data_IF_431487389284
#
_entry.id   IF_431487389284
#
_cell.length_a   1.000
_cell.length_b   1.000
_cell.length_c   1.000
_cell.angle_alpha   90.00
_cell.angle_beta   90.00
_cell.angle_gamma   90.00
#
_symmetry.space_group_name_H-M   'P 1'
#
loop_
_entity.id
_entity.type
_entity.pdbx_description
1 polymer ?
#
# COMPACT_ATOMS: atom_id res chain seq x y z
N UNK A 1 -16.30 12.45 -14.45
CA UNK A 1 -15.53 11.30 -14.53
C UNK A 1 -14.24 11.24 -13.59
N UNK A 2 -14.25 11.09 -12.48
CA UNK A 2 -13.31 10.95 -11.01
C UNK A 2 -13.05 9.63 -10.00
N UNK A 3 -13.60 8.52 -10.64
CA UNK A 3 -13.61 7.48 -9.71
C UNK A 3 -12.77 6.72 -9.66
N UNK A 4 -11.72 6.51 -10.70
CA UNK A 4 -10.18 6.05 -11.07
C UNK A 4 -9.07 6.24 -9.91
N UNK A 5 -9.06 7.03 -9.38
CA UNK A 5 -7.62 7.43 -8.54
C UNK A 5 -7.75 6.29 -7.01
N UNK A 6 -9.25 5.73 -6.69
CA UNK A 6 -9.09 5.21 -5.59
C UNK A 6 -9.57 4.00 -6.00
N UNK A 7 -8.20 2.71 -5.05
CA UNK A 7 -8.86 1.10 -5.06
C UNK A 7 -9.27 0.86 -6.21
N UNK A 8 -8.81 0.79 -7.59
CA UNK A 8 -9.13 0.18 -9.09
C UNK A 8 -9.53 -0.71 -8.99
N UNK A 9 -8.49 -2.14 -8.34
CA UNK A 9 -8.64 -3.49 -7.75
C UNK A 9 -10.18 -3.70 -7.52
N UNK A 10 -10.77 -3.22 -6.55
CA UNK A 10 -11.97 -3.46 -5.64
C UNK A 10 -12.99 -3.09 -6.96
N UNK A 11 -12.84 -1.20 -7.90
CA UNK A 11 -13.80 -1.40 -8.07
C UNK A 11 -13.80 -2.42 -10.09
N UNK A 12 -13.01 -2.45 -10.26
CA UNK A 12 -13.19 -3.28 -10.95
C UNK A 12 -14.03 -5.00 -10.99
N UNK A 13 -13.57 -5.19 -9.70
CA UNK A 13 -14.08 -6.77 -9.05
C UNK A 13 -15.90 -6.49 -8.88
N UNK A 14 -16.04 -5.16 -8.52
CA UNK A 14 -17.49 -4.63 -8.29
C UNK A 14 -18.52 -4.97 -8.86
N UNK A 15 -17.78 -4.09 -10.16
CA UNK A 15 -18.53 -4.19 -11.71
C UNK A 15 -18.57 -5.24 -12.62
N UNK A 16 -17.62 -5.98 -12.05
CA UNK A 16 -17.51 -7.01 -12.70
C UNK A 16 -18.69 -8.45 -12.21
N UNK A 17 -18.66 -8.34 -11.17
CA UNK A 17 -19.78 -8.70 -10.11
C UNK A 17 -21.64 -8.44 -10.52
N UNK A 18 -21.66 -6.86 -10.97
CA UNK A 18 -22.87 -6.52 -11.21
C UNK A 18 -23.31 -7.06 -12.73
N UNK A 19 -22.23 -6.59 -13.64
CA UNK A 19 -22.22 -7.14 -14.94
C UNK A 19 -22.55 -9.05 -15.30
N UNK A 20 -21.66 -9.75 -14.57
CA UNK A 20 -22.34 -11.55 -14.37
C UNK A 20 -23.40 -11.68 -13.71
N UNK A 21 -24.04 -10.92 -12.76
CA UNK A 21 -25.53 -10.76 -12.44
C UNK A 21 -26.45 -10.55 -13.85
N UNK A 22 -26.04 -9.29 -14.34
CA UNK A 22 -27.17 -8.83 -15.39
C UNK A 22 -27.26 -9.88 -16.96
N UNK A 23 -25.92 -10.48 -16.55
CA UNK A 23 -25.47 -10.82 -18.12
C UNK A 23 -26.38 -12.46 -17.71
N UNK A 24 -26.17 -12.91 -16.05
CA UNK A 24 -26.87 -14.31 -15.87
C UNK A 24 -28.46 -14.02 -16.41
N UNK A 25 -28.95 -12.92 -16.34
CA UNK A 25 -30.41 -12.59 -15.88
C UNK A 25 -30.74 -12.86 -17.43
N UNK A 26 -29.87 -12.31 -18.46
CA UNK A 26 -30.21 -12.27 -19.79
C UNK A 26 -30.15 -13.61 -20.62
N UNK A 27 -29.51 -14.26 -19.78
CA UNK A 27 -28.98 -15.64 -19.81
C UNK A 27 -30.31 -16.44 -19.69
N UNK A 28 -30.21 -16.49 -18.16
CA UNK A 28 -31.90 -17.50 -17.87
C UNK A 28 -32.61 -17.05 -18.39
N UNK A 29 -33.31 -15.66 -18.99
CA UNK A 29 -34.80 -15.16 -19.83
C UNK A 29 -34.58 -15.65 -20.79
N UNK A 30 -33.80 -15.70 -21.79
CA UNK A 30 -33.39 -16.30 -23.08
C UNK A 30 -33.71 -18.17 -23.17
N UNK A 31 -33.28 -18.42 -22.11
CA UNK A 31 -32.95 -20.02 -22.18
C UNK A 31 -34.37 -20.38 -21.75
N UNK A 32 -34.99 -19.83 -20.64
CA UNK A 32 -36.36 -19.74 -19.80
C UNK A 32 -37.32 -19.51 -21.06
N UNK A 33 -37.37 -19.06 -22.03
CA UNK A 33 -37.96 -18.98 -23.30
C UNK A 33 -37.91 -19.66 -24.42
N UNK A 34 -36.55 -20.20 -24.36
CA UNK A 34 -36.26 -21.53 -25.71
C UNK A 34 -36.24 -22.57 -25.02
N UNK A 35 -36.34 -23.22 -23.57
CA UNK A 35 -36.66 -24.71 -23.15
C UNK A 35 -38.19 -25.00 -24.18
N UNK A 36 -38.82 -24.42 -24.13
CA UNK A 36 -40.11 -25.17 -25.15
C UNK A 36 -40.14 -24.96 -26.52
N UNK A 37 -39.42 -24.32 -27.55
CA UNK A 37 -39.57 -24.41 -28.42
C UNK A 37 -38.73 -25.85 -29.02
N UNK A 38 -37.99 -26.37 -28.49
CA UNK A 38 -37.43 -27.51 -28.91
C UNK A 38 -37.52 -28.60 -28.26
N UNK A 39 -38.77 -28.58 -27.84
CA UNK A 39 -40.04 -29.81 -27.50
C UNK A 39 -40.78 -30.42 -27.88
N UNK A 40 -40.75 -29.82 -29.09
CA UNK A 40 -42.42 -29.82 -30.03
C UNK A 40 -43.62 -29.59 -30.01
N UNK A 41 -44.04 -28.00 -30.56
CA UNK A 41 -44.98 -27.96 -31.28
C UNK A 41 -46.22 -26.93 -30.60
N UNK A 42 -45.95 -26.34 -29.46
CA UNK A 42 -46.46 -25.53 -28.92
C UNK A 42 -46.65 -23.84 -29.18
N UNK A 43 -47.32 -23.99 -29.87
CA UNK A 43 -47.04 -22.66 -30.75
C UNK A 43 -47.33 -21.63 -29.91
N UNK A 44 -47.14 -21.46 -28.80
CA UNK A 44 -46.78 -20.10 -27.75
C UNK A 44 -45.75 -19.94 -26.92
N UNK A 45 -44.56 -19.73 -26.92
CA UNK A 45 -43.54 -19.64 -26.18
C UNK A 45 -44.06 -19.46 -24.60
N UNK A 46 -44.10 -20.54 -24.03
CA UNK A 46 -44.03 -20.43 -22.36
C UNK A 46 -43.12 -20.13 -22.10
N UNK A 47 -43.04 -18.86 -20.56
CA UNK A 47 -41.64 -18.92 -20.31
C UNK A 47 -41.90 -19.65 -18.82
N UNK A 48 -40.86 -20.71 -18.78
CA UNK A 48 -40.51 -21.50 -17.45
C UNK A 48 -39.92 -20.77 -16.37
N UNK A 49 -40.41 -20.16 -14.98
CA UNK A 49 -40.24 -19.99 -14.24
C UNK A 49 -39.09 -20.40 -13.49
N UNK A 50 -39.44 -21.98 -13.16
CA UNK A 50 -38.54 -23.01 -12.53
C UNK A 50 -36.84 -23.15 -13.31
N UNK A 51 -37.26 -23.33 -14.44
CA UNK A 51 -35.59 -23.03 -15.27
C UNK A 51 -35.30 -21.63 -15.10
N UNK A 52 -36.01 -20.39 -15.24
CA UNK A 52 -35.53 -19.74 -15.28
C UNK A 52 -34.68 -19.47 -13.73
N UNK A 53 -35.42 -19.44 -12.42
CA UNK A 53 -34.40 -18.95 -11.16
C UNK A 53 -33.64 -20.09 -11.13
N UNK A 54 -34.10 -21.70 -11.80
CA UNK A 54 -32.63 -22.82 -11.12
C UNK A 54 -31.73 -21.98 -11.94
N UNK A 55 -31.51 -21.61 -13.47
CA UNK A 55 -30.38 -20.83 -13.90
C UNK A 55 -29.34 -19.55 -13.95
N UNK A 56 -30.63 -18.76 -13.11
CA UNK A 56 -30.35 -17.42 -12.38
C UNK A 56 -29.18 -17.62 -11.13
N UNK A 57 -29.56 -18.74 -10.30
CA UNK A 57 -29.33 -18.95 -8.85
C UNK A 57 -27.40 -18.84 -9.09
N UNK A 58 -26.36 -19.31 -10.15
CA UNK A 58 -25.36 -19.81 -10.38
C UNK A 58 -24.54 -17.97 -10.50
N UNK A 59 -25.33 -17.45 -11.23
CA UNK A 59 -24.82 -16.17 -11.91
C UNK A 59 -24.92 -15.23 -10.71
N UNK A 60 -25.83 -15.26 -10.21
CA UNK A 60 -26.11 -14.57 -9.16
C UNK A 60 -25.32 -15.05 -7.71
N UNK A 61 -24.63 -15.79 -7.39
CA UNK A 61 -23.99 -16.40 -6.69
C UNK A 61 -22.44 -15.96 -6.58
N UNK A 62 -21.97 -16.41 -8.09
CA UNK A 62 -20.63 -15.96 -8.26
C UNK A 62 -20.97 -14.57 -8.27
N UNK A 63 -21.50 -13.63 -8.81
CA UNK A 63 -21.90 -12.28 -9.01
C UNK A 63 -21.25 -11.29 -7.69
N UNK A 64 -22.90 -12.47 -6.61
CA UNK A 64 -22.17 -11.57 -5.01
C UNK A 64 -21.05 -12.13 -4.63
N UNK A 65 -20.62 -12.88 -5.04
CA UNK A 65 -19.59 -13.68 -3.88
C UNK A 65 -18.26 -12.43 -4.62
N UNK A 66 -17.93 -12.29 -5.83
CA UNK A 66 -17.15 -10.70 -6.48
C UNK A 66 -17.14 -9.62 -5.71
N UNK A 67 -18.70 -9.23 -5.47
CA UNK A 67 -19.12 -8.00 -4.92
C UNK A 67 -18.38 -8.13 -3.51
N UNK A 68 -18.78 -9.13 -2.62
CA UNK A 68 -18.54 -9.53 -1.54
C UNK A 68 -16.95 -9.20 -1.07
N UNK A 69 -16.16 -9.91 -2.50
CA UNK A 69 -14.87 -9.70 -2.15
C UNK A 69 -13.99 -8.26 -2.56
N UNK A 70 -15.03 -7.33 -3.69
CA UNK A 70 -14.50 -6.21 -4.16
C UNK A 70 -14.56 -5.60 -2.68
N UNK A 71 -15.12 -5.59 -1.52
CA UNK A 71 -15.98 -4.83 -0.56
C UNK A 71 -14.44 -5.00 0.84
N UNK A 72 -14.06 -6.18 0.77
CA UNK A 72 -13.00 -6.86 1.43
C UNK A 72 -11.93 -6.18 1.27
N UNK A 73 -11.77 -6.30 -0.11
CA UNK A 73 -10.30 -5.73 -0.50
C UNK A 73 -10.15 -4.08 -0.21
N UNK A 74 -11.42 -3.82 -0.50
CA UNK A 74 -11.93 -2.07 -0.22
C UNK A 74 -11.47 -1.86 0.99
N UNK A 75 -12.00 -2.81 2.18
CA UNK A 75 -11.81 -2.35 3.59
C UNK A 75 -10.28 -2.56 3.84
N UNK A 76 -9.93 -3.99 3.21
CA UNK A 76 -8.45 -3.76 3.27
C UNK A 76 -7.01 -2.78 2.68
N UNK A 77 -7.46 -1.96 1.68
CA UNK A 77 -7.01 -1.00 1.51
C UNK A 77 -6.81 0.51 2.06
N UNK A 78 -8.08 0.37 2.37
CA UNK A 78 -8.78 1.31 4.33
C UNK A 78 -7.86 1.49 4.80
N UNK A 79 -7.76 0.45 5.50
CA UNK A 79 -7.19 -0.36 6.63
C UNK A 79 -5.68 -0.04 6.21
N UNK A 80 -4.76 -0.43 5.27
CA UNK A 80 -3.54 -0.19 5.46
C UNK A 80 -3.38 1.19 4.80
N UNK A 81 -4.30 2.27 4.33
CA UNK A 81 -3.88 3.57 3.70
C UNK A 81 -4.08 4.08 5.60
N UNK A 82 -5.06 3.76 6.87
CA UNK A 82 -5.17 4.61 7.80
C UNK A 82 -3.96 4.01 8.79
N UNK A 83 -2.99 2.80 8.46
CA UNK A 83 -2.04 2.50 9.49
C UNK A 83 -1.01 3.35 8.76
N UNK A 84 -0.73 3.48 7.41
CA UNK A 84 0.44 4.44 6.84
C UNK A 84 0.30 5.49 7.19
N UNK A 85 -0.94 6.13 7.64
CA UNK A 85 -1.28 7.98 7.82
C UNK A 85 -0.81 8.08 10.07
N UNK A 86 -1.17 6.76 9.87
CA UNK A 86 -0.45 6.54 11.89
C UNK A 86 1.33 6.66 11.46
N UNK A 87 1.59 5.97 11.07
CA UNK A 87 3.18 5.57 11.01
C UNK A 87 4.13 7.06 9.93
N UNK A 88 2.76 8.27 9.28
CA UNK A 88 3.14 9.56 8.54
C UNK A 88 3.00 10.90 9.97
N UNK A 89 2.04 10.46 10.90
CA UNK A 89 2.10 11.29 11.61
C UNK A 89 3.17 11.56 12.63
N UNK A 90 3.76 12.98 12.13
CA UNK A 90 4.24 13.64 12.64
C UNK A 90 3.74 14.34 14.04
N UNK A 91 4.18 13.58 15.58
CA UNK A 91 4.05 14.04 16.91
C UNK A 91 3.75 15.74 16.72
N UNK A 92 2.64 15.97 16.56
CA UNK A 92 2.39 17.32 17.24
C UNK A 92 1.93 17.29 18.39
N UNK A 93 2.88 17.38 19.22
CA UNK A 93 3.20 17.43 20.42
C UNK A 93 2.88 18.98 20.27
N UNK A 94 1.47 19.60 21.46
CA UNK A 94 0.98 20.59 21.20
C UNK A 94 2.37 21.52 21.65
N UNK A 95 1.85 23.21 20.88
CA UNK A 95 2.95 24.43 21.60
C UNK A 95 1.78 25.63 21.10
N UNK A 96 0.76 26.23 22.41
CA UNK A 96 0.30 26.60 22.14
C UNK A 96 1.28 28.55 21.94
N UNK A 97 1.16 28.91 21.10
CA UNK A 97 1.92 30.30 20.60
C UNK A 97 1.89 31.20 22.17
N UNK A 98 3.18 31.80 22.53
CA UNK A 98 3.39 32.58 23.56
C UNK A 98 5.11 33.11 23.18
N UNK A 99 5.12 34.17 22.68
CA UNK A 99 6.28 34.96 22.22
C UNK A 99 7.21 35.20 22.99
N UNK A 100 8.33 35.09 22.87
CA UNK A 100 9.91 36.25 22.97
C UNK A 100 10.32 36.63 24.11
N UNK A 101 11.99 35.79 24.38
CA UNK A 101 12.80 36.65 24.40
C UNK A 101 13.86 36.32 24.91
N UNK A 102 14.82 36.42 24.01
CA UNK A 102 16.72 36.52 24.63
C UNK A 102 17.48 35.67 25.62
N UNK A 103 18.18 34.47 25.12
CA UNK A 103 19.71 34.43 25.33
C UNK A 103 20.40 33.39 24.56
N UNK A 104 21.31 33.64 23.97
CA UNK A 104 22.28 32.54 23.56
C UNK A 104 21.83 31.12 22.73
N UNK A 105 22.82 31.62 21.58
CA UNK A 105 22.47 30.11 20.61
C UNK A 105 23.48 29.56 21.15
N UNK A 106 23.49 27.81 21.18
CA UNK A 106 24.21 26.90 19.87
C UNK A 106 23.26 26.59 18.61
N UNK A 107 24.16 26.35 17.81
CA UNK A 107 23.81 25.77 15.97
C UNK A 107 22.69 25.78 15.61
N UNK A 108 21.81 26.11 15.16
CA UNK A 108 20.49 25.35 14.25
C UNK A 108 20.42 23.90 13.76
N UNK A 109 20.37 22.81 14.37
CA UNK A 109 20.00 21.97 14.00
C UNK A 109 19.07 21.83 12.54
N UNK A 110 19.73 22.09 11.70
CA UNK A 110 19.36 21.86 9.94
C UNK A 110 18.74 20.42 10.49
N UNK A 111 17.81 20.67 10.28
CA UNK A 111 16.70 19.13 9.53
C UNK A 111 16.51 19.12 8.15
N UNK A 112 18.02 18.53 8.01
CA UNK A 112 17.91 17.96 6.70
C UNK A 112 17.32 16.95 6.13
N UNK A 113 16.52 17.36 5.19
CA UNK A 113 15.88 16.14 4.30
C UNK A 113 16.71 15.43 3.06
N UNK A 114 16.74 13.84 3.25
CA UNK A 114 17.52 13.04 2.24
C UNK A 114 17.03 13.39 1.30
N UNK A 115 17.43 13.56 -0.26
CA UNK A 115 17.40 13.51 -1.38
C UNK A 115 16.89 12.09 -2.09
N UNK A 116 16.17 11.97 -3.17
CA UNK A 116 15.97 11.23 -3.67
C UNK A 116 17.19 10.23 -4.47
N UNK A 117 18.09 11.06 -4.99
CA UNK A 117 19.41 10.84 -5.68
C UNK A 117 20.33 9.99 -3.77
N UNK A 118 19.90 10.50 -3.00
CA UNK A 118 21.00 9.79 -1.74
C UNK A 118 20.65 9.07 -1.33
N UNK A 119 19.67 8.73 -1.67
CA UNK A 119 18.55 7.15 -1.40
C UNK A 119 18.88 6.68 -2.40
N UNK A 120 18.97 6.48 -3.66
CA UNK A 120 19.71 5.22 -4.65
C UNK A 120 20.53 5.21 -4.41
N UNK A 121 22.02 5.80 -3.84
CA UNK A 121 23.04 5.61 -3.96
C UNK A 121 23.44 4.51 -2.66
N UNK A 122 22.02 4.48 -1.52
CA UNK A 122 22.08 3.63 0.08
C UNK A 122 21.53 2.17 -0.89
N UNK A 123 20.77 2.42 -1.96
CA UNK A 123 20.25 1.01 -2.24
C UNK A 123 21.24 0.36 -2.97
N UNK A 124 22.04 1.32 -4.04
CA UNK A 124 23.08 0.50 -4.72
C UNK A 124 24.06 -0.24 -3.61
N UNK A 125 24.81 0.44 -2.42
CA UNK A 125 25.16 0.04 -1.35
C UNK A 125 24.73 -1.08 -0.78
N UNK A 126 23.26 -1.50 -0.31
CA UNK A 126 22.92 -2.49 0.26
C UNK A 126 22.12 -3.15 -0.86
N UNK A 127 22.86 -3.51 -1.97
CA UNK A 127 21.89 -3.86 -3.11
C UNK A 127 21.83 -5.89 -2.95
N UNK A 128 23.02 -6.23 -1.89
CA UNK A 128 22.99 -7.45 -1.00
C UNK A 128 22.49 -7.87 0.19
N UNK A 129 21.67 -6.94 0.80
CA UNK A 129 21.09 -6.61 2.16
C UNK A 129 19.58 -6.14 1.99
N UNK A 130 18.54 -6.70 3.06
CA UNK A 130 17.33 -5.89 2.96
C UNK A 130 17.45 -4.79 4.15
N UNK A 131 17.64 -3.47 3.34
CA UNK A 131 17.32 -2.12 4.25
C UNK A 131 15.69 -2.16 5.00
N UNK A 132 16.26 -1.92 6.00
CA UNK A 132 14.94 -2.25 7.31
C UNK A 132 14.27 -0.32 7.21
N UNK A 133 15.22 0.45 7.42
CA UNK A 133 14.99 2.07 8.02
C UNK A 133 16.69 2.89 7.23
N UNK A 134 15.86 3.83 6.95
CA UNK A 134 16.68 4.62 6.39
C UNK A 134 16.46 6.38 7.41
N UNK A 135 17.43 6.90 8.32
CA UNK A 135 17.28 7.85 9.19
C UNK A 135 18.19 8.92 8.81
N UNK A 136 18.11 9.95 8.53
CA UNK A 136 18.91 11.00 8.23
C UNK A 136 19.80 11.36 9.67
N UNK A 137 21.00 11.73 9.75
CA UNK A 137 21.31 11.92 11.12
C UNK A 137 21.15 13.36 11.01
N UNK A 138 21.47 14.34 12.88
CA UNK A 138 21.87 15.21 12.58
C UNK A 138 23.03 15.79 12.05
N UNK A 139 23.67 15.13 11.57
CA UNK A 139 25.08 15.56 10.86
C UNK A 139 24.19 15.36 9.24
N UNK A 140 24.39 16.49 8.86
CA UNK A 140 24.54 16.90 7.20
C UNK A 140 25.13 15.65 6.25
N UNK A 141 24.79 15.07 5.20
CA UNK A 141 25.45 14.13 4.90
C UNK A 141 25.79 12.89 5.14
N UNK A 142 25.22 12.38 6.42
CA UNK A 142 25.47 10.99 7.41
C UNK A 142 23.95 10.83 7.54
N UNK A 143 23.84 9.28 7.31
CA UNK A 143 22.31 8.80 7.29
C UNK A 143 22.98 7.15 8.18
N UNK A 144 21.75 6.72 9.24
CA UNK A 144 21.88 5.86 9.65
C UNK A 144 20.92 4.89 8.98
N UNK A 145 21.09 3.46 8.73
CA UNK A 145 20.48 2.84 7.82
C UNK A 145 20.88 1.30 8.79
N UNK A 146 19.52 0.93 8.93
CA UNK A 146 19.07 -0.62 9.23
C UNK A 146 19.11 -1.53 8.76
N UNK A 147 20.33 -2.46 8.68
CA UNK A 147 20.38 -3.44 7.72
C UNK A 147 20.01 -4.87 7.62
N UNK A 148 19.65 -5.83 7.56
CA UNK A 148 18.87 -6.97 7.71
C UNK A 148 20.32 -8.26 6.17
N UNK A 149 20.54 -9.03 7.11
CA UNK A 149 21.10 -9.85 6.02
C UNK A 149 19.76 -10.89 5.52
N UNK A 150 19.85 -11.15 4.36
CA UNK A 150 19.04 -11.91 3.52
C UNK A 150 19.42 -13.55 3.72
N UNK A 151 20.49 -13.79 3.89
CA UNK A 151 20.78 -14.86 4.04
C UNK A 151 21.29 -15.54 5.58
N UNK A 152 21.41 -14.61 6.58
CA UNK A 152 22.03 -14.45 7.43
C UNK A 152 20.74 -14.67 9.03
N UNK A 153 21.39 -14.97 10.05
CA UNK A 153 20.49 -14.83 11.30
C UNK A 153 19.59 -13.48 11.36
N UNK A 154 18.51 -13.34 11.93
CA UNK A 154 17.40 -12.50 11.62
C UNK A 154 18.22 -11.35 12.56
N UNK A 155 19.44 -10.73 12.76
CA UNK A 155 19.62 -9.87 13.74
C UNK A 155 20.12 -8.42 12.53
N UNK A 156 19.01 -7.50 13.18
CA UNK A 156 19.23 -6.61 12.53
C UNK A 156 20.44 -5.41 12.84
N UNK A 157 21.37 -5.00 12.03
CA UNK A 157 22.32 -4.46 12.24
C UNK A 157 22.56 -2.82 11.53
N UNK A 158 22.71 -1.91 12.54
CA UNK A 158 22.69 -0.44 12.39
C UNK A 158 24.37 -0.12 12.05
N UNK A 159 24.07 0.38 10.97
CA UNK A 159 25.33 0.87 9.99
C UNK A 159 25.17 2.36 9.52
N UNK A 160 25.88 3.44 9.99
CA UNK A 160 26.39 4.56 9.35
C UNK A 160 26.97 4.86 8.37
N UNK A 161 26.64 5.73 7.09
CA UNK A 161 26.21 5.83 5.68
C UNK A 161 27.01 7.61 5.62
N UNK A 162 28.10 7.32 4.70
CA UNK A 162 28.07 9.15 4.26
C UNK A 162 27.72 8.91 2.66
N UNK A 163 27.08 9.40 2.69
CA UNK A 163 25.95 10.20 0.80
C UNK A 163 26.60 11.23 0.42
N UNK A 164 27.86 12.17 1.04
CA UNK A 164 28.27 13.04 0.65
C UNK A 164 28.97 13.14 -0.12
N UNK A 165 29.19 12.12 -1.14
CA UNK A 165 30.44 11.66 -2.08
C UNK A 165 29.41 11.17 -3.08
N UNK A 166 30.22 10.77 -4.50
CA UNK A 166 29.10 10.48 -5.53
C UNK A 166 28.83 8.50 -5.41
N UNK A 167 29.11 8.43 -4.69
CA UNK A 167 28.65 7.09 -3.90
C UNK A 167 28.61 6.86 -2.41
N UNK A 168 27.86 6.44 -2.19
CA UNK A 168 27.49 5.96 -0.39
C UNK A 168 28.67 5.13 -0.40
N UNK A 169 29.10 5.55 1.08
CA UNK A 169 30.22 4.57 1.88
C UNK A 169 30.02 4.46 3.62
N UNK A 170 29.72 3.44 3.77
CA UNK A 170 29.65 3.11 4.84
C UNK A 170 31.03 3.89 5.67
N UNK A 171 30.45 4.66 7.20
CA UNK A 171 31.56 5.08 7.64
C UNK A 171 32.06 4.09 9.14
N UNK A 172 33.79 3.71 8.71
CA UNK A 172 34.16 2.78 9.64
C UNK A 172 35.09 3.34 10.51
N UNK A 173 34.69 4.80 10.76
CA UNK A 173 35.35 5.77 11.89
C UNK A 173 34.68 5.71 13.23
N UNK A 174 35.19 4.96 13.90
CA UNK A 174 34.53 4.38 15.25
C UNK A 174 34.22 5.83 16.32
N UNK A 175 34.82 7.44 15.73
CA UNK A 175 34.34 8.49 16.90
C UNK A 175 33.42 9.01 16.37
N UNK A 176 33.37 9.02 14.60
CA UNK A 176 32.12 9.38 14.03
C UNK A 176 30.58 8.61 14.22
N UNK A 177 31.08 7.37 14.29
CA UNK A 177 30.11 6.39 14.13
C UNK A 177 29.14 6.54 15.47
N UNK A 178 29.98 6.58 16.81
CA UNK A 178 29.86 6.33 18.01
C UNK A 178 28.20 7.84 18.31
N UNK A 179 29.28 9.07 17.72
CA UNK A 179 28.44 10.26 17.45
C UNK A 179 27.36 10.32 16.89
N UNK A 180 27.34 9.52 15.95
CA UNK A 180 26.09 9.73 15.04
C UNK A 180 25.07 8.38 15.43
N UNK A 181 25.59 7.77 16.35
CA UNK A 181 24.47 6.58 17.27
C UNK A 181 24.04 6.93 17.83
N UNK A 182 25.18 7.62 18.91
CA UNK A 182 24.32 8.51 20.26
C UNK A 182 23.45 9.84 19.74
N UNK A 183 23.21 10.28 18.68
CA UNK A 183 22.05 10.98 18.47
C UNK A 183 20.78 9.95 17.93
N UNK A 184 21.11 8.75 17.76
CA UNK A 184 19.74 8.05 17.75
C UNK A 184 19.22 7.79 18.68
N UNK A 185 19.97 7.43 19.58
CA UNK A 185 19.64 6.84 21.18
C UNK A 185 19.22 7.70 21.72
N UNK A 186 18.95 8.84 21.73
CA UNK A 186 18.45 10.27 22.67
C UNK A 186 17.24 10.61 22.20
#
# INVERSE_FOLDING_TARGET
MIIFQKNIIGNVMFYGGIFIIIAGVFMAYKDATYVYDNFGGMDEPLFDWRFFFNTLIIPTLIGTMLIGLSEVIKLLDKLLRNVKLLQIAPTKSGQTSIQTETTSTPEAQDNWTMNQKDEEKIYDLYSDKAILEIIASTKKGYCIVKTQDMQGPLNPSLKVVDVTGVAAREVHDPVKEQAILASYHA
#
